data_IF_102826876200
#
_entry.id   IF_102826876200
#
_cell.length_a   1.000
_cell.length_b   1.000
_cell.length_c   1.000
_cell.angle_alpha   90.00
_cell.angle_beta   90.00
_cell.angle_gamma   90.00
#
_symmetry.space_group_name_H-M   'P 1'
#
loop_
_entity.id
_entity.type
_entity.pdbx_description
1 polymer ?
#
# COMPACT_ATOMS: atom_id res chain seq x y z
N UNK A 1 14.31 10.31 0.33
CA UNK A 1 14.32 11.06 -0.83
C UNK A 1 13.08 11.07 -1.80
N UNK A 2 12.79 12.49 -2.20
CA UNK A 2 11.60 12.11 -2.71
C UNK A 2 12.04 12.56 -4.46
N UNK A 3 11.95 11.25 -5.14
CA UNK A 3 11.92 11.14 -6.53
C UNK A 3 10.73 11.24 -6.93
N UNK A 4 10.65 11.47 -8.53
CA UNK A 4 9.84 11.50 -9.33
C UNK A 4 8.99 9.89 -9.89
N UNK A 5 10.16 8.68 -10.02
CA UNK A 5 9.78 7.62 -9.90
C UNK A 5 10.80 6.70 -9.34
N UNK A 6 10.27 5.93 -8.91
CA UNK A 6 11.41 4.99 -7.99
C UNK A 6 10.76 3.61 -8.74
N UNK A 7 12.14 2.68 -8.97
CA UNK A 7 12.10 0.94 -8.95
C UNK A 7 13.16 0.17 -8.21
N UNK A 8 12.67 -0.53 -7.93
CA UNK A 8 13.33 -1.62 -6.94
C UNK A 8 13.16 -2.97 -7.47
N UNK A 9 14.03 -3.62 -7.60
CA UNK A 9 14.19 -4.98 -8.27
C UNK A 9 15.43 -5.72 -7.09
N UNK A 10 14.94 -6.99 -7.26
CA UNK A 10 15.44 -8.10 -6.53
C UNK A 10 16.29 -7.80 -5.36
N UNK A 11 15.57 -7.23 -4.09
CA UNK A 11 16.11 -6.78 -2.83
C UNK A 11 15.82 -7.07 -1.71
N UNK A 12 16.50 -6.86 -0.75
CA UNK A 12 15.59 -7.49 0.66
C UNK A 12 16.12 -6.54 1.91
N UNK A 13 15.45 -5.75 2.87
CA UNK A 13 15.81 -4.49 3.40
C UNK A 13 15.64 -4.59 4.95
N UNK A 14 15.91 -4.59 5.40
CA UNK A 14 15.30 -4.55 6.93
C UNK A 14 14.70 -3.11 7.43
N UNK A 15 13.90 -2.69 7.67
CA UNK A 15 13.30 -1.49 6.77
C UNK A 15 13.72 -0.51 5.58
N UNK A 16 12.60 0.12 5.11
CA UNK A 16 13.19 1.05 4.34
C UNK A 16 11.62 2.04 3.86
N UNK A 17 12.05 3.22 3.53
CA UNK A 17 10.98 4.05 3.37
C UNK A 17 11.29 4.58 1.54
N UNK A 18 9.85 4.65 1.13
CA UNK A 18 9.72 4.80 -0.54
C UNK A 18 8.94 6.04 -0.60
N UNK A 19 9.23 6.99 -1.07
CA UNK A 19 8.38 8.20 -1.36
C UNK A 19 8.64 8.83 -3.04
N UNK A 20 7.84 8.40 -3.81
CA UNK A 20 7.77 8.90 -5.00
C UNK A 20 6.63 9.73 -5.20
N UNK A 21 6.60 10.75 -6.35
CA UNK A 21 5.31 11.40 -6.96
C UNK A 21 4.44 10.90 -8.63
N UNK A 22 4.89 9.87 -8.87
CA UNK A 22 4.49 9.36 -10.45
C UNK A 22 4.24 7.79 -10.35
N UNK A 23 5.83 7.18 -9.81
CA UNK A 23 5.54 5.96 -9.89
C UNK A 23 6.28 5.21 -9.25
N UNK A 24 5.79 3.86 -8.81
CA UNK A 24 6.46 3.11 -7.34
C UNK A 24 6.74 1.67 -8.53
N UNK A 25 7.53 1.34 -8.76
CA UNK A 25 7.43 -0.53 -8.67
C UNK A 25 8.60 -1.25 -8.00
N UNK A 26 7.74 -2.63 -7.44
CA UNK A 26 8.48 -2.85 -6.55
C UNK A 26 8.39 -4.49 -6.74
N UNK A 27 9.51 -5.11 -7.63
CA UNK A 27 9.56 -6.30 -8.75
C UNK A 27 10.66 -7.62 -7.15
N UNK A 28 9.96 -8.63 -7.17
CA UNK A 28 10.92 -9.46 -6.46
C UNK A 28 11.52 -9.29 -4.92
N UNK A 29 11.13 -8.75 -4.28
CA UNK A 29 11.55 -7.84 -2.92
C UNK A 29 11.26 -8.18 -1.61
N UNK A 30 11.95 -8.43 -0.95
CA UNK A 30 11.36 -8.55 0.59
C UNK A 30 11.84 -7.19 1.65
N UNK A 31 10.61 -6.76 2.08
CA UNK A 31 10.66 -5.14 3.30
C UNK A 31 10.02 -5.88 3.98
N UNK A 32 11.22 -5.92 4.98
CA UNK A 32 11.03 -6.08 6.74
C UNK A 32 9.95 -5.28 7.77
N UNK A 33 9.33 -5.47 8.18
CA UNK A 33 8.89 -4.00 9.45
C UNK A 33 10.18 -3.57 9.98
N UNK A 34 10.11 -2.19 10.11
CA UNK A 34 8.95 -1.22 9.10
C UNK A 34 9.27 -1.02 8.22
N UNK A 35 8.64 -1.12 7.59
CA UNK A 35 8.60 -0.24 5.76
C UNK A 35 7.77 0.07 5.26
N UNK A 36 7.93 1.42 4.23
CA UNK A 36 7.08 2.53 4.20
C UNK A 36 6.78 2.91 2.77
N UNK A 37 5.65 2.32 1.81
CA UNK A 37 5.41 3.11 0.36
C UNK A 37 4.88 4.04 0.51
N UNK A 38 5.66 5.10 -0.19
CA UNK A 38 4.41 6.44 -0.46
C UNK A 38 4.34 6.72 -1.72
N UNK A 39 3.38 7.00 -2.38
CA UNK A 39 3.04 7.52 -3.77
C UNK A 39 2.11 9.05 -3.44
N UNK A 40 2.34 9.86 -3.68
CA UNK A 40 2.11 11.29 -3.25
C UNK A 40 1.47 12.15 -4.65
N UNK A 41 0.53 12.10 -5.05
CA UNK A 41 0.24 12.43 -6.31
C UNK A 41 -0.33 13.97 -6.07
N UNK A 42 0.57 14.79 -6.51
CA UNK A 42 0.03 16.29 -6.30
C UNK A 42 -0.02 16.84 -8.15
N UNK A 43 -1.33 17.14 -8.11
CA UNK A 43 -1.02 17.74 -9.64
C UNK A 43 -2.19 19.27 -9.32
N UNK A 44 -1.56 20.30 -10.01
CA UNK A 44 -2.41 21.48 -10.16
C UNK A 44 -3.09 21.34 -11.08
N UNK A 45 -3.02 20.49 -12.31
CA UNK A 45 -3.89 20.40 -13.67
C UNK A 45 -4.53 19.49 -13.55
N UNK A 46 -6.29 19.63 -13.80
CA UNK A 46 -7.16 18.63 -14.41
C UNK A 46 -6.76 17.92 -15.40
N UNK A 47 -5.35 17.36 -16.09
CA UNK A 47 -5.04 16.39 -16.93
C UNK A 47 -5.45 14.75 -16.36
N UNK A 48 -5.74 13.80 -17.47
CA UNK A 48 -6.00 12.67 -17.07
C UNK A 48 -4.40 12.04 -16.17
N UNK A 49 -4.48 11.56 -14.99
CA UNK A 49 -3.42 11.38 -13.76
C UNK A 49 -3.41 9.76 -13.93
N UNK A 50 -2.01 9.24 -14.29
CA UNK A 50 -2.07 7.50 -14.30
C UNK A 50 -0.99 7.24 -13.57
N UNK A 51 -0.80 7.84 -12.11
CA UNK A 51 0.32 7.12 -11.25
C UNK A 51 0.19 5.96 -10.58
N UNK A 52 0.79 5.27 -10.76
CA UNK A 52 0.92 3.76 -9.85
C UNK A 52 1.86 3.32 -9.17
N UNK A 53 1.59 2.86 -7.89
CA UNK A 53 2.41 2.03 -7.22
C UNK A 53 1.65 0.28 -7.73
N UNK A 54 3.25 -0.65 -7.84
CA UNK A 54 3.14 -2.04 -8.93
C UNK A 54 3.79 -2.67 -7.83
N UNK A 55 2.50 -4.05 -7.18
CA UNK A 55 4.38 -4.31 -6.20
C UNK A 55 3.55 -6.35 -7.36
N UNK A 56 4.87 -6.38 -7.04
CA UNK A 56 5.05 -7.81 -8.40
C UNK A 56 6.27 -8.87 -6.98
N UNK A 57 5.73 -10.25 -7.21
CA UNK A 57 6.30 -10.88 -6.59
C UNK A 57 7.27 -10.65 -5.19
N UNK A 58 6.32 -9.63 -4.62
CA UNK A 58 7.25 -9.23 -3.18
C UNK A 58 6.71 -8.98 -1.96
N UNK A 59 7.16 -9.78 -0.67
CA UNK A 59 6.78 -9.44 0.69
C UNK A 59 7.06 -8.28 1.08
N UNK A 60 5.83 -7.60 1.80
CA UNK A 60 5.72 -6.19 2.11
C UNK A 60 5.03 -6.48 3.61
N UNK A 61 6.25 -6.27 4.64
CA UNK A 61 5.86 -5.79 6.20
C UNK A 61 5.77 -4.53 6.36
N UNK A 62 4.69 -4.04 5.96
CA UNK A 62 4.71 -2.73 6.45
C UNK A 62 3.30 -1.69 6.07
N UNK A 63 3.71 -0.37 5.52
CA UNK A 63 2.88 0.78 4.95
C UNK A 63 2.72 0.75 3.32
N UNK A 64 1.61 0.71 2.79
CA UNK A 64 1.40 0.98 1.21
C UNK A 64 0.83 2.45 1.16
N UNK A 65 0.78 3.43 0.76
CA UNK A 65 -0.08 4.85 0.81
C UNK A 65 -0.12 5.19 -0.67
N UNK A 66 -1.21 5.16 -1.31
CA UNK A 66 -1.42 6.46 -2.52
C UNK A 66 -2.28 7.09 -1.71
N UNK A 67 -1.91 8.72 -1.50
CA UNK A 67 -2.49 9.79 -1.59
C UNK A 67 -1.96 10.83 -2.53
N UNK A 68 -3.52 11.37 -3.18
CA UNK A 68 -4.06 12.61 -4.21
C UNK A 68 -4.46 13.61 -3.60
N UNK A 69 -4.00 14.73 -4.10
CA UNK A 69 -4.65 16.02 -3.60
C UNK A 69 -5.96 16.24 -4.49
N UNK A 70 -6.24 15.12 -5.29
CA UNK A 70 -7.52 15.30 -6.15
C UNK A 70 -8.48 13.45 -5.87
N UNK A 71 -8.68 13.53 -4.71
CA UNK A 71 -9.22 11.98 -4.75
C UNK A 71 -10.65 11.97 -5.53
N UNK A 72 -10.90 10.58 -6.10
CA UNK A 72 -12.03 10.24 -6.59
C UNK A 72 -12.51 11.50 -7.98
N UNK A 73 -11.72 12.87 -8.41
CA UNK A 73 -11.90 12.97 -9.22
C UNK A 73 -12.01 12.22 -10.74
N UNK A 74 -13.17 12.30 -11.64
CA UNK A 74 -13.17 11.71 -12.98
C UNK A 74 -11.52 12.05 -13.95
N UNK A 75 -11.15 11.38 -14.51
CA UNK A 75 -9.55 11.54 -15.03
C UNK A 75 -8.35 11.06 -14.06
N UNK A 76 -8.40 10.67 -13.21
CA UNK A 76 -7.47 10.67 -12.10
C UNK A 76 -7.82 8.96 -11.92
N UNK A 77 -6.82 7.85 -12.68
CA UNK A 77 -6.83 6.68 -13.18
C UNK A 77 -5.90 6.16 -11.65
N UNK A 78 -5.03 6.85 -11.15
CA UNK A 78 -3.83 6.62 -10.19
C UNK A 78 -4.77 4.95 -9.52
N UNK A 79 -3.37 4.14 -9.03
CA UNK A 79 -3.66 2.91 -8.65
C UNK A 79 -2.79 1.95 -7.61
N UNK A 80 -2.72 1.33 -7.15
CA UNK A 80 -2.03 0.22 -6.11
C UNK A 80 -2.41 -0.69 -7.11
N UNK A 81 -1.74 -1.67 -7.44
CA UNK A 81 -1.60 -2.87 -8.27
C UNK A 81 -0.75 -3.48 -7.31
N UNK A 82 -1.52 -4.71 -6.38
CA UNK A 82 -0.74 -6.18 -6.16
C UNK A 82 -0.89 -7.22 -6.60
N UNK A 83 -0.12 -7.82 -7.07
CA UNK A 83 -0.10 -8.92 -7.46
C UNK A 83 -0.82 -10.16 -6.91
N UNK A 84 -1.02 -11.06 -7.80
CA UNK A 84 -0.80 -12.45 -6.77
C UNK A 84 0.30 -13.57 -6.41
N UNK A 85 1.63 -12.90 -6.64
CA UNK A 85 2.23 -13.64 -6.03
C UNK A 85 3.21 -13.01 -5.18
N UNK A 86 2.26 -11.57 -4.45
CA UNK A 86 3.11 -10.90 -3.57
C UNK A 86 1.98 -11.29 -2.48
N UNK A 87 2.43 -10.79 -1.14
CA UNK A 87 1.94 -11.26 0.42
C UNK A 87 2.32 -9.79 1.05
N UNK A 88 1.32 -9.27 1.85
CA UNK A 88 1.34 -8.15 2.37
C UNK A 88 1.08 -8.35 3.76
N UNK A 89 2.19 -7.71 4.92
CA UNK A 89 1.96 -7.98 6.25
C UNK A 89 1.52 -6.11 6.70
N UNK A 90 0.46 -5.75 6.71
CA UNK A 90 -0.01 -4.62 7.35
C UNK A 90 -0.89 -3.89 6.57
N UNK A 91 -1.05 -2.61 6.15
CA UNK A 91 -1.90 -1.48 6.04
C UNK A 91 -1.31 -1.13 4.58
N UNK A 92 -2.73 -1.21 3.56
CA UNK A 92 -2.57 -1.02 2.39
C UNK A 92 -3.78 0.22 2.73
N UNK A 93 -3.45 1.45 1.85
CA UNK A 93 -4.04 2.70 1.85
C UNK A 93 -4.18 3.41 0.30
N UNK A 94 -5.08 3.23 0.22
CA UNK A 94 -5.54 4.39 -1.27
C UNK A 94 -6.82 5.03 -1.87
N UNK A 95 -6.34 6.53 -1.70
CA UNK A 95 -7.33 7.57 -2.06
C UNK A 95 -8.13 7.31 -2.58
N UNK A 96 -7.65 6.28 -3.84
CA UNK A 96 -7.99 5.92 -5.53
C UNK A 96 -8.21 4.57 -5.77
N UNK A 97 -7.90 3.95 -6.62
CA UNK A 97 -8.36 2.65 -7.01
C UNK A 97 -7.23 1.73 -6.54
N UNK A 98 -7.75 0.30 -6.07
CA UNK A 98 -6.95 -0.68 -5.77
C UNK A 98 -7.51 -1.80 -6.12
N UNK A 99 -6.03 -2.77 -7.14
CA UNK A 99 -6.18 -4.07 -8.20
C UNK A 99 -5.47 -4.89 -6.85
N UNK A 100 -5.89 -5.51 -6.38
CA UNK A 100 -5.53 -6.47 -5.41
C UNK A 100 -5.91 -7.56 -5.39
N UNK A 101 -5.10 -8.92 -6.13
CA UNK A 101 -5.14 -10.04 -6.08
C UNK A 101 -4.04 -10.97 -4.99
N UNK A 102 -3.33 -10.13 -4.19
CA UNK A 102 -2.64 -10.73 -3.29
C UNK A 102 -3.09 -10.90 -1.81
N UNK A 103 -3.29 -12.11 -1.19
CA UNK A 103 -3.51 -11.97 0.22
C UNK A 103 -2.73 -10.82 0.88
N UNK A 104 -3.70 -10.21 1.89
CA UNK A 104 -3.67 -9.18 3.08
C UNK A 104 -3.56 -9.44 4.25
N UNK A 105 -2.34 -9.59 4.66
CA UNK A 105 -2.71 -9.93 6.41
C UNK A 105 -2.76 -8.88 7.28
N UNK A 106 -4.05 -7.94 7.09
CA UNK A 106 -3.73 -6.26 7.88
C UNK A 106 -5.01 -5.92 7.88
N UNK A 107 -5.07 -4.64 6.87
CA UNK A 107 -6.00 -3.53 6.67
C UNK A 107 -5.85 -2.79 5.35
N UNK A 108 -7.11 -2.95 4.99
CA UNK A 108 -7.09 -2.28 3.36
C UNK A 108 -8.15 -1.25 3.31
N UNK A 109 -7.72 -0.20 3.14
CA UNK A 109 -8.91 0.98 2.75
C UNK A 109 -8.59 1.94 1.35
N UNK A 110 -9.75 1.63 1.12
CA UNK A 110 -9.38 1.99 -0.73
C UNK A 110 -10.52 3.24 -1.32
N UNK A 111 -10.88 4.04 -1.95
CA UNK A 111 -11.84 4.64 -2.42
C UNK A 111 -12.56 3.67 -3.34
N UNK A 112 -12.14 3.24 -4.46
CA UNK A 112 -12.50 2.00 -4.99
C UNK A 112 -11.96 0.58 -5.39
N UNK A 113 -12.44 -0.76 -5.35
CA UNK A 113 -11.76 -2.04 -5.71
C UNK A 113 -12.07 -1.96 -6.82
N UNK A 114 -10.76 -2.18 -7.77
CA UNK A 114 -11.36 -1.90 -9.21
C UNK A 114 -10.30 -3.58 -10.08
N UNK A 115 -10.87 -4.15 -10.55
CA UNK A 115 -10.50 -5.61 -11.28
C UNK A 115 -11.30 -5.29 -12.94
N UNK A 116 -10.28 -5.62 -13.52
CA UNK A 116 -10.29 -5.87 -15.56
C UNK A 116 -10.06 -6.88 -15.68
N UNK A 117 -11.07 -7.68 -16.42
CA UNK A 117 -11.34 -8.83 -16.80
C UNK A 117 -11.94 -8.59 -18.29
N UNK A 118 -11.01 -8.80 -19.24
CA UNK A 118 -11.25 -7.92 -20.78
C UNK A 118 -12.86 -8.85 -21.04
N UNK A 119 -13.86 -8.70 -21.80
CA UNK A 119 -13.75 -6.60 -21.77
C UNK A 119 -14.51 -6.32 -20.72
N UNK A 120 -14.61 -6.78 -19.35
CA UNK A 120 -15.46 -6.32 -18.46
C UNK A 120 -14.81 -5.61 -17.17
N UNK A 121 -15.11 -4.55 -16.54
CA UNK A 121 -14.43 -3.81 -15.76
C UNK A 121 -15.27 -4.04 -14.39
N UNK A 122 -14.43 -4.79 -13.21
CA UNK A 122 -15.16 -4.79 -12.07
C UNK A 122 -15.04 -3.58 -10.90
N UNK A 123 -16.03 -3.30 -10.61
CA UNK A 123 -15.88 -1.81 -9.56
C UNK A 123 -16.48 -2.44 -7.91
N UNK A 124 -15.63 -2.42 -7.12
CA UNK A 124 -15.80 -2.61 -6.02
C UNK A 124 -16.17 -3.90 -5.64
N UNK A 125 -15.65 -5.12 -6.34
CA UNK A 125 -15.69 -6.36 -6.08
C UNK A 125 -14.19 -6.55 -5.83
N UNK A 126 -14.22 -7.51 -4.99
CA UNK A 126 -12.84 -8.52 -4.40
C UNK A 126 -12.88 -9.78 -5.13
N UNK A 127 -11.88 -10.45 -5.89
CA UNK A 127 -11.82 -11.16 -6.70
C UNK A 127 -10.61 -12.17 -6.23
N UNK A 128 -10.71 -13.54 -5.87
CA UNK A 128 -9.58 -14.74 -5.36
C UNK A 128 -8.61 -13.60 -4.84
N UNK A 129 -9.10 -12.72 -3.15
CA UNK A 129 -8.26 -12.36 -2.60
C UNK A 129 -8.68 -12.82 -1.12
N UNK A 130 -7.94 -12.25 0.05
CA UNK A 130 -8.24 -12.70 1.44
C UNK A 130 -7.77 -11.16 2.06
N UNK A 131 -8.80 -10.43 2.60
CA UNK A 131 -8.44 -9.83 3.73
C UNK A 131 -8.37 -10.06 5.21
N UNK A 132 -7.10 -10.09 5.95
CA UNK A 132 -7.23 -11.13 7.12
C UNK A 132 -6.87 -10.03 8.16
N UNK A 133 -7.62 -9.24 9.25
CA UNK A 133 -6.98 -8.70 10.06
C UNK A 133 -6.51 -9.35 11.06
N UNK A 134 -7.00 -10.62 11.25
CA UNK A 134 -6.29 -11.08 12.90
C UNK A 134 -4.95 -12.27 12.82
N UNK A 135 -4.77 -12.19 11.15
CA UNK A 135 -3.66 -12.76 11.50
C UNK A 135 -2.53 -11.44 11.25
N UNK A 136 -2.58 -10.42 11.30
CA UNK A 136 -1.78 -9.12 11.52
C UNK A 136 -0.32 -9.48 12.85
N UNK A 137 0.73 -9.01 12.30
CA UNK A 137 1.26 -9.48 13.85
C UNK A 137 1.33 -8.11 15.09
N UNK A 138 1.02 -8.67 16.30
CA UNK A 138 0.74 -8.01 17.39
C UNK A 138 1.99 -6.95 17.42
N UNK A 139 2.95 -6.85 16.82
CA UNK A 139 4.22 -5.75 16.74
C UNK A 139 3.54 -4.91 15.93
N UNK A 140 2.95 -4.93 14.95
CA UNK A 140 2.76 -4.32 13.96
C UNK A 140 1.95 -2.55 14.58
N UNK A 141 2.73 -1.70 14.28
CA UNK A 141 2.10 -0.68 15.03
C UNK A 141 0.94 0.19 14.20
N UNK A 142 -0.48 0.03 14.18
CA UNK A 142 -1.30 0.78 13.20
C UNK A 142 -1.49 2.02 13.90
N UNK A 143 -1.08 3.36 12.82
CA UNK A 143 -1.48 4.72 13.35
C UNK A 143 -2.92 4.86 14.18
N UNK A 144 -2.72 6.03 15.22
CA UNK A 144 -3.77 5.87 16.25
C UNK A 144 -4.64 6.35 15.43
N UNK A 145 -5.63 5.46 16.15
CA UNK A 145 -7.22 5.83 15.42
C UNK A 145 -8.39 4.46 15.00
N UNK A 146 -7.32 3.12 14.93
CA UNK A 146 -7.81 1.79 13.87
C UNK A 146 -8.71 1.22 15.35
N UNK A 147 -7.75 1.46 16.17
CA UNK A 147 -8.27 0.58 17.77
C UNK A 147 -9.72 0.54 18.27
N UNK A 148 -10.15 0.29 19.08
CA UNK A 148 -11.84 0.44 19.69
C UNK A 148 -11.59 0.33 21.05
N UNK A 149 -9.75 0.22 21.43
CA UNK A 149 -9.62 0.11 22.67
C UNK A 149 -7.89 0.66 23.04
N UNK A 150 -7.57 1.51 23.04
CA UNK A 150 -6.06 1.81 23.24
C UNK A 150 -5.33 1.74 24.57
N UNK A 151 -5.53 0.43 24.68
CA UNK A 151 -4.78 0.04 25.92
C UNK A 151 -2.72 -0.21 25.25
N UNK A 152 -1.97 1.15 25.41
CA UNK A 152 -1.54 1.13 24.50
C UNK A 152 -0.28 0.47 25.41
N UNK A 153 0.03 -0.91 25.51
CA UNK A 153 1.22 -1.26 26.86
C UNK A 153 2.59 -0.93 26.09
N UNK A 154 3.26 -0.06 27.03
CA UNK A 154 4.56 0.05 26.77
C UNK A 154 5.48 -1.27 26.41
N UNK A 155 6.08 -1.71 25.26
CA UNK A 155 7.04 -2.34 25.37
C UNK A 155 8.47 -2.32 25.93
N UNK A 156 8.15 -2.11 27.04
CA UNK A 156 9.77 -1.73 28.19
C UNK A 156 10.66 -0.95 27.62
N UNK A 157 10.78 0.43 28.16
CA UNK A 157 11.88 1.81 27.75
C UNK A 157 13.21 0.58 28.41
N UNK A 158 14.14 -0.18 27.82
CA UNK A 158 15.55 0.47 27.94
C UNK A 158 16.16 1.63 27.67
N UNK A 159 16.21 2.52 28.63
CA UNK A 159 17.40 3.50 28.51
C UNK A 159 18.27 3.40 28.98
N UNK A 160 19.00 2.60 28.07
CA UNK A 160 20.68 2.74 28.40
C UNK A 160 21.43 4.46 28.39
N UNK A 161 21.88 4.96 29.19
CA UNK A 161 22.67 6.15 29.84
C UNK A 161 23.87 5.84 29.33
#
# INVERSE_FOLDING_TARGET
LSEKDVKIDESKFNGVQIIAKENIKVDDCLFNYPSFIKLDVVTENKEEIDSKIEIINSVINGYILLTNTTTGMSGNNSIIRIDESSRIQGLVYSENRLELHAPVYGVVYTYNFWNYVKPTEYINWLINTHIMRDSLDFKFLMPIGFYKENDLEILKTVWLY
#
